data_IF_557629705739
#
_entry.id   IF_557629705739
#
_cell.length_a   1.000
_cell.length_b   1.000
_cell.length_c   1.000
_cell.angle_alpha   90.00
_cell.angle_beta   90.00
_cell.angle_gamma   90.00
#
_symmetry.space_group_name_H-M   'P 1'
#
loop_
_entity.id
_entity.type
_entity.pdbx_description
1 polymer ?
#
# COMPACT_ATOMS: atom_id res chain seq x y z
N UNK A 1 8.76 -10.45 9.07
CA UNK A 1 9.50 -9.35 7.84
C UNK A 1 8.59 -7.62 8.45
N UNK A 2 9.03 -6.56 8.96
CA UNK A 2 8.54 -5.29 8.87
C UNK A 2 8.82 -4.66 7.72
N UNK A 3 7.81 -5.17 6.60
CA UNK A 3 8.20 -4.22 5.23
C UNK A 3 8.12 -5.23 4.38
N UNK A 4 8.02 -4.48 3.39
CA UNK A 4 8.08 -5.27 1.81
C UNK A 4 8.22 -4.17 0.84
N UNK A 5 7.95 -4.56 -0.30
CA UNK A 5 8.01 -4.15 -1.75
C UNK A 5 6.33 -2.93 -1.57
N UNK A 6 6.61 -1.88 -2.24
CA UNK A 6 5.20 -1.26 -2.00
C UNK A 6 4.46 -2.11 -3.16
N UNK A 7 3.05 -1.63 -2.80
CA UNK A 7 2.02 -2.47 -3.76
C UNK A 7 1.81 -1.77 -4.73
N UNK A 8 2.08 -0.21 -4.97
CA UNK A 8 1.79 0.34 -5.98
C UNK A 8 2.80 0.59 -6.59
N UNK A 9 3.76 0.13 -6.20
CA UNK A 9 5.32 -0.42 -7.59
C UNK A 9 5.09 -1.67 -8.05
N UNK A 10 4.39 -2.80 -7.10
CA UNK A 10 4.19 -3.57 -7.77
C UNK A 10 2.87 -4.54 -8.40
N UNK A 11 2.12 -4.48 -7.99
CA UNK A 11 1.09 -5.26 -8.26
C UNK A 11 -0.49 -4.08 -8.38
N UNK A 12 -0.29 -2.91 -8.03
CA UNK A 12 -2.02 -1.90 -8.49
C UNK A 12 -1.37 -0.75 -9.05
N UNK A 13 -1.49 -0.71 -10.63
CA UNK A 13 -1.23 0.11 -11.22
C UNK A 13 -2.28 1.69 -11.04
N UNK A 14 -1.68 2.29 -10.65
CA UNK A 14 -2.62 3.66 -10.08
C UNK A 14 -2.47 4.90 -11.34
N UNK A 15 -3.05 5.12 -12.69
CA UNK A 15 -3.00 6.19 -13.79
C UNK A 15 -3.03 7.38 -12.64
N UNK A 16 -3.98 7.60 -12.09
CA UNK A 16 -4.52 8.93 -11.29
C UNK A 16 -3.31 9.75 -10.46
N UNK A 17 -2.21 8.14 -9.82
CA UNK A 17 -1.39 8.46 -9.13
C UNK A 17 0.02 9.59 -9.68
N UNK A 18 -0.04 9.04 -11.36
CA UNK A 18 0.45 9.33 -12.19
C UNK A 18 0.63 11.15 -12.49
N UNK A 19 -0.98 11.42 -12.77
CA UNK A 19 -1.12 12.61 -13.20
C UNK A 19 -1.36 13.71 -11.42
N UNK A 20 -0.92 12.76 -10.75
CA UNK A 20 -1.12 13.84 -9.57
C UNK A 20 0.37 14.07 -9.16
N UNK A 21 1.29 13.53 -9.74
CA UNK A 21 2.79 13.26 -9.42
C UNK A 21 3.36 14.89 -9.31
N UNK A 22 4.02 14.84 -8.01
CA UNK A 22 4.82 16.15 -7.60
C UNK A 22 3.43 16.81 -6.94
N UNK A 23 2.44 17.19 -7.40
CA UNK A 23 1.43 17.61 -6.55
C UNK A 23 1.35 17.43 -5.64
N UNK A 24 0.22 18.59 -4.52
CA UNK A 24 -0.03 18.47 -3.14
C UNK A 24 -1.13 17.37 -3.17
N UNK A 25 -0.87 16.66 -1.80
CA UNK A 25 -1.91 15.27 -1.49
C UNK A 25 -2.87 15.71 -1.32
N UNK A 26 -4.28 15.51 -1.76
CA UNK A 26 -5.61 16.17 -1.76
C UNK A 26 -5.54 16.11 0.43
N UNK A 27 -6.38 16.99 0.21
CA UNK A 27 -6.94 17.27 1.89
C UNK A 27 -7.50 16.37 2.32
N UNK A 28 -8.32 15.58 1.76
CA UNK A 28 -9.40 14.25 2.13
C UNK A 28 -8.80 13.31 2.09
N UNK A 29 -7.84 13.35 1.85
CA UNK A 29 -6.34 11.75 2.36
C UNK A 29 -5.68 12.20 3.59
N UNK A 30 -5.08 13.45 4.21
CA UNK A 30 -5.00 13.53 5.13
C UNK A 30 -5.72 14.23 6.61
N UNK A 31 -6.62 14.70 6.09
CA UNK A 31 -7.63 15.48 7.35
C UNK A 31 -8.03 14.34 8.20
N UNK A 32 -7.96 14.60 9.76
CA UNK A 32 -8.20 14.01 10.34
C UNK A 32 -7.65 12.39 10.42
N UNK A 33 -6.14 11.73 9.97
CA UNK A 33 -5.64 10.94 9.93
C UNK A 33 -4.28 11.32 10.97
N UNK A 34 -4.01 10.11 11.75
CA UNK A 34 -3.22 9.92 12.85
C UNK A 34 -1.69 10.15 11.99
N UNK A 35 -1.58 11.29 11.19
CA UNK A 35 -0.09 11.51 10.84
C UNK A 35 0.89 12.60 11.33
N UNK A 36 0.96 11.95 12.42
CA UNK A 36 1.02 12.81 13.56
C UNK A 36 3.36 12.82 12.97
N UNK A 37 4.10 12.32 12.79
CA UNK A 37 5.36 12.15 12.49
C UNK A 37 5.26 13.13 10.49
N UNK A 38 4.41 13.76 9.88
CA UNK A 38 4.37 13.89 9.05
C UNK A 38 3.82 15.50 8.72
N UNK A 39 3.42 15.89 10.16
CA UNK A 39 2.56 17.21 10.62
C UNK A 39 3.79 18.33 9.92
N UNK A 40 2.84 19.34 9.18
CA UNK A 40 4.19 20.41 8.72
C UNK A 40 5.15 20.34 7.44
N UNK A 41 5.03 19.13 7.33
CA UNK A 41 6.04 19.12 5.89
C UNK A 41 4.90 18.96 4.75
N UNK A 42 5.22 19.73 3.87
CA UNK A 42 4.86 20.00 2.23
C UNK A 42 4.81 18.14 1.91
N UNK A 43 3.81 17.35 1.99
CA UNK A 43 2.85 16.36 0.85
C UNK A 43 2.68 16.35 -0.21
N UNK A 44 3.20 15.56 -1.03
CA UNK A 44 3.14 15.63 -2.45
C UNK A 44 2.83 14.38 -2.77
N UNK A 45 2.42 14.13 -3.55
CA UNK A 45 1.94 12.53 -4.48
C UNK A 45 3.15 11.91 -5.38
N UNK A 46 3.37 11.32 -4.96
CA UNK A 46 4.49 10.08 -5.73
C UNK A 46 4.10 9.67 -7.12
N UNK A 47 4.19 9.26 -8.01
CA UNK A 47 4.03 8.66 -9.34
C UNK A 47 4.53 7.24 -9.43
N UNK A 48 3.96 6.07 -9.77
CA UNK A 48 4.94 4.91 -9.57
C UNK A 48 6.16 5.20 -10.53
N UNK A 49 6.97 4.24 -9.94
CA UNK A 49 8.69 4.50 -10.28
C UNK A 49 8.93 3.60 -11.18
N UNK A 50 8.01 2.26 -11.17
CA UNK A 50 8.33 1.75 -11.88
C UNK A 50 7.31 1.26 -13.73
N UNK A 51 7.51 0.37 -14.67
CA UNK A 51 6.56 0.64 -15.68
C UNK A 51 5.56 -0.44 -15.40
N UNK A 52 4.17 -0.61 -15.74
CA UNK A 52 3.22 -1.54 -15.46
C UNK A 52 2.58 -2.06 -16.83
N UNK A 53 3.15 -3.42 -17.48
CA UNK A 53 2.70 -4.33 -17.87
C UNK A 53 1.88 -5.43 -18.43
N UNK A 54 1.21 -5.46 -19.26
CA UNK A 54 0.36 -6.59 -18.99
C UNK A 54 0.85 -8.02 -19.89
N UNK A 55 -0.06 -9.32 -19.00
CA UNK A 55 1.04 -10.25 -19.24
C UNK A 55 -0.02 -11.36 -19.11
N UNK A 56 0.45 -12.64 -19.64
CA UNK A 56 -0.18 -13.55 -20.04
C UNK A 56 -1.78 -13.43 -20.65
N UNK A 57 -2.06 -14.36 -21.12
CA UNK A 57 -3.36 -14.74 -21.65
C UNK A 57 -4.92 -13.94 -20.71
N UNK A 58 -4.40 -13.85 -19.20
CA UNK A 58 -5.54 -13.55 -18.38
C UNK A 58 -5.34 -11.97 -18.63
N UNK A 59 -4.06 -11.44 -18.80
CA UNK A 59 -4.17 -10.15 -19.23
C UNK A 59 -3.74 -9.27 -18.01
N UNK A 60 -2.99 -10.16 -16.93
CA UNK A 60 -2.95 -9.42 -15.32
C UNK A 60 -1.77 -8.37 -15.83
N UNK A 61 -1.92 -6.97 -15.24
CA UNK A 61 -1.09 -6.29 -14.86
C UNK A 61 -0.63 -5.99 -13.58
N UNK A 62 0.71 -6.20 -13.80
CA UNK A 62 1.45 -5.55 -12.48
C UNK A 62 3.18 -5.13 -13.55
N UNK A 63 3.90 -4.47 -11.81
CA UNK A 63 5.32 -3.54 -12.50
C UNK A 63 6.16 -4.59 -13.34
N UNK A 64 7.14 -3.98 -13.97
CA UNK A 64 7.76 -5.05 -15.24
C UNK A 64 9.47 -4.97 -14.16
N UNK A 65 9.25 -4.47 -13.46
CA UNK A 65 10.46 -4.72 -11.97
C UNK A 65 10.57 -6.31 -11.73
N UNK A 66 9.90 -7.15 -11.57
CA UNK A 66 9.75 -8.28 -12.06
C UNK A 66 9.96 -9.30 -13.38
N UNK A 67 11.44 -9.18 -13.84
CA UNK A 67 11.95 -9.66 -15.15
C UNK A 67 11.22 -11.20 -15.64
N UNK A 68 11.24 -12.19 -14.56
CA UNK A 68 10.73 -13.60 -14.94
C UNK A 68 8.92 -13.73 -15.09
N UNK A 69 8.54 -12.85 -13.86
CA UNK A 69 7.07 -13.33 -13.35
C UNK A 69 6.35 -13.39 -14.26
N UNK A 70 6.35 -12.38 -15.51
CA UNK A 70 5.35 -12.66 -16.36
C UNK A 70 5.01 -13.62 -17.32
N UNK A 71 6.48 -14.79 -16.91
CA UNK A 71 6.52 -15.80 -17.85
C UNK A 71 5.43 -16.99 -16.75
N UNK A 72 4.54 -16.98 -15.74
CA UNK A 72 3.78 -17.07 -15.58
C UNK A 72 2.85 -16.97 -14.64
N UNK A 73 2.58 -15.79 -15.29
CA UNK A 73 1.27 -14.47 -15.41
C UNK A 73 0.31 -15.37 -14.72
N UNK A 74 0.06 -16.09 -15.72
CA UNK A 74 -1.74 -17.46 -15.93
C UNK A 74 -1.59 -17.99 -14.68
N UNK A 75 -0.58 -18.11 -14.03
CA UNK A 75 -0.74 -19.67 -13.40
C UNK A 75 -0.83 -18.68 -11.78
N UNK A 76 -0.92 -17.57 -11.68
CA UNK A 76 -1.11 -16.79 -10.49
C UNK A 76 -2.30 -16.35 -10.44
N UNK A 77 -2.65 -16.04 -8.95
CA UNK A 77 -3.73 -14.93 -8.59
C UNK A 77 -3.10 -13.71 -7.92
N UNK A 78 -3.86 -12.98 -8.22
CA UNK A 78 -3.54 -11.55 -7.70
C UNK A 78 -4.51 -10.89 -6.98
N UNK A 79 -4.62 -10.65 -5.47
CA UNK A 79 -6.11 -10.79 -4.80
C UNK A 79 -5.84 -8.98 -4.55
N UNK A 80 -7.08 -8.44 -4.86
CA UNK A 80 -6.82 -7.14 -4.53
C UNK A 80 -8.17 -6.50 -3.39
N UNK A 81 -8.84 -7.15 -2.97
CA UNK A 81 -9.89 -7.47 -1.82
C UNK A 81 -9.40 -6.79 -0.76
N UNK A 82 -8.35 -6.83 -0.65
CA UNK A 82 -7.66 -6.63 1.26
C UNK A 82 -7.46 -4.96 1.23
N UNK A 83 -8.14 -4.41 2.49
CA UNK A 83 -8.42 -3.36 3.05
C UNK A 83 -7.96 -3.29 4.55
N UNK A 84 -7.46 -2.23 4.88
CA UNK A 84 -7.07 -2.25 6.51
C UNK A 84 -7.59 -0.50 6.93
N UNK A 85 -7.87 -0.16 7.60
CA UNK A 85 -7.73 1.73 7.84
C UNK A 85 -6.47 1.66 8.67
N UNK A 86 -5.17 0.74 9.15
CA UNK A 86 -4.25 0.97 9.32
C UNK A 86 -3.06 1.76 8.51
N UNK A 87 -2.60 3.05 9.42
CA UNK A 87 -1.65 3.82 7.93
C UNK A 87 -0.19 3.26 8.54
N UNK A 88 -0.35 2.72 9.89
CA UNK A 88 0.75 2.41 10.06
C UNK A 88 1.60 0.56 9.65
N UNK A 89 2.76 0.25 9.73
CA UNK A 89 2.93 -0.84 8.99
C UNK A 89 2.31 -2.08 10.36
N UNK A 90 2.93 -1.85 11.75
CA UNK A 90 2.49 -2.70 13.40
C UNK A 90 1.40 -2.83 13.64
N UNK A 91 0.44 -1.59 12.95
CA UNK A 91 -0.91 -2.88 13.26
C UNK A 91 -1.89 -2.92 12.12
N UNK A 92 -1.24 -3.26 10.79
CA UNK A 92 -1.55 -3.31 9.85
C UNK A 92 -0.67 -4.92 9.82
N UNK A 93 0.23 -5.42 10.11
CA UNK A 93 0.44 -6.40 10.53
C UNK A 93 0.05 -7.50 11.21
N UNK A 94 -0.55 -7.21 12.45
CA UNK A 94 -1.56 -7.47 13.44
C UNK A 94 -3.09 -7.48 12.68
N UNK A 95 -3.37 -6.49 12.38
CA UNK A 95 -4.64 -7.03 11.87
C UNK A 95 -4.90 -8.31 10.20
N UNK A 96 -3.95 -8.29 9.88
CA UNK A 96 -3.75 -9.06 8.15
C UNK A 96 -3.17 -9.80 9.36
N UNK A 97 -2.45 -10.48 9.99
CA UNK A 97 -2.07 -12.19 10.98
C UNK A 97 -3.37 -12.65 11.70
N UNK A 98 -4.04 -11.74 12.28
CA UNK A 98 -4.90 -12.10 13.13
C UNK A 98 -6.70 -11.73 13.03
N UNK A 99 -6.96 -10.60 12.14
CA UNK A 99 -8.31 -10.26 11.94
C UNK A 99 -9.06 -9.39 12.45
N UNK A 100 -7.49 -8.66 13.75
CA UNK A 100 -7.98 -7.86 14.78
C UNK A 100 -6.83 -6.63 14.79
N UNK A 101 -6.96 -5.42 15.06
CA UNK A 101 -6.30 -4.23 15.50
C UNK A 101 -6.18 -4.60 17.25
N UNK A 102 -5.45 -5.06 18.00
CA UNK A 102 -5.58 -5.42 19.33
C UNK A 102 -4.44 -4.12 19.56
N UNK A 103 -5.22 -2.89 20.16
CA UNK A 103 -4.23 -2.03 20.83
C UNK A 103 -3.80 -2.53 22.11
N UNK A 104 -2.47 -2.32 21.96
CA UNK A 104 -2.00 -3.11 23.31
C UNK A 104 -1.73 -1.79 23.79
N UNK A 105 -2.56 -2.29 24.84
CA UNK A 105 -2.62 -1.11 26.07
C UNK A 105 -4.21 -1.13 26.20
N UNK A 106 -3.87 -2.28 27.35
CA UNK A 106 -4.73 -2.83 29.14
C UNK A 106 -3.47 -1.94 29.82
N UNK A 107 -4.03 -0.44 29.81
CA UNK A 107 -3.35 -0.56 30.85
C UNK A 107 -3.23 -0.69 32.42
N UNK A 108 -1.99 -1.57 32.71
CA UNK A 108 -2.31 -1.96 33.89
C UNK A 108 -2.20 -1.33 35.25
N UNK A 109 -3.56 -1.54 35.96
CA UNK A 109 -4.13 -0.35 36.82
C UNK A 109 -3.87 -1.66 37.49
N UNK A 110 -2.73 -0.79 38.70
CA UNK A 110 -2.79 -1.63 40.09
C UNK A 110 -3.77 -1.46 41.13
N UNK A 111 -4.47 -2.50 41.62
CA UNK A 111 -5.14 -2.56 42.56
C UNK A 111 -4.93 -2.30 44.44
#
# INVERSE_FOLDING_TARGET
MAGGASHLETWDHKPKLAEMNGKPMPESYTKGQPIAQLQGKKLTCLAPQHEFKKYGKSGQSFSSIFPHLGTVADEMCIIRSMKTEAINHDPAHTFMNTGTTIRAARRWEPG
#
